data_IF_453359575964
#
_entry.id   IF_453359575964
#
_cell.length_a   1.000
_cell.length_b   1.000
_cell.length_c   1.000
_cell.angle_alpha   90.00
_cell.angle_beta   90.00
_cell.angle_gamma   90.00
#
_symmetry.space_group_name_H-M   'P 1'
#
loop_
_entity.id
_entity.type
_entity.pdbx_description
1 polymer ?
2 polymer ?
3 polymer ?
4 non-polymer ?
5 non-polymer ?
6 water ?
#
# COMPACT_ATOMS: atom_id res chain seq x y z
N UNK A 1 12.14 -19.54 6.44
CA UNK A 1 12.39 -20.80 5.69
C UNK A 1 11.56 -20.91 4.39
N UNK A 2 10.24 -21.10 4.51
CA UNK A 2 9.32 -21.18 3.38
C UNK A 2 8.51 -19.87 3.13
N UNK A 3 9.09 -18.70 3.39
CA UNK A 3 8.42 -17.43 3.08
C UNK A 3 8.02 -17.49 1.61
N UNK A 4 6.88 -16.91 1.29
CA UNK A 4 6.54 -16.64 -0.10
C UNK A 4 5.89 -17.84 -0.76
N UNK A 5 5.71 -18.91 0.00
CA UNK A 5 4.99 -20.11 -0.52
C UNK A 5 3.63 -20.18 0.17
N UNK A 6 2.55 -20.12 -0.58
CA UNK A 6 1.20 -19.93 0.02
C UNK A 6 0.64 -21.32 0.34
N UNK A 7 0.14 -21.52 1.57
CA UNK A 7 -0.37 -22.85 1.95
C UNK A 7 -1.44 -23.37 1.04
N UNK A 8 -2.26 -22.50 0.49
CA UNK A 8 -3.35 -22.96 -0.37
C UNK A 8 -3.02 -23.05 -1.85
N UNK A 9 -1.80 -22.63 -2.23
CA UNK A 9 -1.44 -22.65 -3.62
C UNK A 9 -0.15 -23.39 -3.84
N UNK A 10 0.99 -22.71 -3.72
CA UNK A 10 2.27 -23.35 -4.02
C UNK A 10 2.52 -24.59 -3.18
N UNK A 11 2.12 -24.58 -1.90
CA UNK A 11 2.30 -25.77 -1.05
C UNK A 11 1.44 -26.98 -1.49
N UNK A 12 0.44 -26.75 -2.34
CA UNK A 12 -0.40 -27.83 -2.86
C UNK A 12 -0.24 -28.00 -4.37
N UNK A 13 0.81 -27.42 -4.94
CA UNK A 13 1.02 -27.37 -6.39
C UNK A 13 -0.21 -26.91 -7.16
N UNK A 14 -0.90 -25.88 -6.65
CA UNK A 14 -2.05 -25.27 -7.30
C UNK A 14 -1.74 -23.85 -7.70
N UNK A 15 -2.12 -23.44 -8.89
CA UNK A 15 -1.91 -22.05 -9.28
C UNK A 15 -3.17 -21.19 -9.10
N UNK A 16 -2.99 -19.90 -8.83
CA UNK A 16 -4.15 -19.01 -8.74
C UNK A 16 -4.55 -18.60 -10.15
N UNK A 17 -5.71 -17.96 -10.30
CA UNK A 17 -6.30 -17.70 -11.60
C UNK A 17 -5.52 -16.74 -12.49
N UNK A 18 -4.64 -15.91 -11.93
CA UNK A 18 -3.98 -14.87 -12.76
C UNK A 18 -2.42 -14.82 -12.67
N UNK A 19 -1.87 -15.65 -11.82
CA UNK A 19 -0.44 -15.83 -11.69
C UNK A 19 0.30 -15.97 -13.02
N UNK A 20 -0.29 -16.69 -13.97
CA UNK A 20 0.37 -16.90 -15.27
C UNK A 20 0.55 -15.59 -16.08
N UNK A 21 -0.32 -14.60 -15.85
CA UNK A 21 -0.15 -13.26 -16.42
C UNK A 21 1.16 -12.62 -15.94
N UNK A 22 1.46 -12.78 -14.64
CA UNK A 22 2.70 -12.27 -14.08
C UNK A 22 3.90 -12.96 -14.74
N UNK A 23 3.92 -14.29 -14.71
CA UNK A 23 5.09 -15.01 -15.26
C UNK A 23 5.31 -14.74 -16.73
N UNK A 24 4.22 -14.58 -17.47
CA UNK A 24 4.29 -14.26 -18.91
C UNK A 24 4.92 -12.90 -19.18
N UNK A 25 4.80 -11.97 -18.22
CA UNK A 25 5.42 -10.66 -18.38
C UNK A 25 6.94 -10.70 -18.23
N UNK A 26 7.49 -11.77 -17.65
CA UNK A 26 8.92 -11.86 -17.41
C UNK A 26 9.70 -12.37 -18.62
N UNK A 27 9.00 -12.79 -19.67
CA UNK A 27 9.67 -13.27 -20.89
C UNK A 27 10.09 -12.08 -21.75
N UNK B 1 -8.80 -0.88 -4.47
CA UNK B 1 -8.29 -1.42 -5.77
C UNK B 1 -9.26 -1.12 -6.89
N UNK B 2 -8.79 -0.36 -7.88
CA UNK B 2 -9.61 0.04 -9.03
C UNK B 2 -9.41 -0.95 -10.18
N UNK B 3 -10.52 -1.46 -10.70
CA UNK B 3 -10.48 -2.37 -11.86
C UNK B 3 -9.81 -3.72 -11.57
N UNK B 4 -9.93 -4.17 -10.33
CA UNK B 4 -9.45 -5.48 -9.96
C UNK B 4 -10.57 -6.49 -9.83
N UNK B 5 -10.30 -7.62 -9.19
CA UNK B 5 -11.33 -8.63 -8.95
C UNK B 5 -11.24 -9.17 -7.54
N UNK B 6 -12.27 -9.89 -7.08
CA UNK B 6 -12.24 -10.51 -5.77
C UNK B 6 -11.04 -11.46 -5.66
N UNK B 7 -10.32 -11.43 -4.54
CA UNK B 7 -9.22 -12.36 -4.31
C UNK B 7 -9.83 -13.75 -4.11
N UNK B 8 -9.08 -14.77 -4.51
CA UNK B 8 -9.36 -16.12 -4.13
C UNK B 8 -8.99 -16.25 -2.68
N UNK B 9 -9.73 -17.07 -1.94
CA UNK B 9 -9.36 -17.38 -0.55
C UNK B 9 -7.91 -17.85 -0.44
N UNK B 10 -7.14 -17.23 0.45
CA UNK B 10 -5.75 -17.62 0.68
C UNK B 10 -4.78 -17.16 -0.40
N UNK B 11 -5.17 -16.30 -1.32
CA UNK B 11 -4.21 -15.96 -2.40
C UNK B 11 -3.16 -14.94 -1.95
N UNK B 12 -3.47 -14.18 -0.89
CA UNK B 12 -2.51 -13.20 -0.33
C UNK B 12 -2.43 -13.39 1.18
N UNK B 13 -1.85 -14.52 1.64
CA UNK B 13 -1.94 -14.77 3.07
C UNK B 13 -1.03 -13.93 3.97
N UNK B 14 -0.22 -13.07 3.35
CA UNK B 14 0.58 -12.07 4.05
C UNK B 14 -0.19 -10.74 4.12
N UNK B 15 -1.35 -10.64 3.49
CA UNK B 15 -2.06 -9.37 3.53
C UNK B 15 -2.48 -9.09 4.98
N UNK B 16 -2.29 -7.84 5.42
CA UNK B 16 -2.66 -7.45 6.76
C UNK B 16 -3.54 -6.22 6.63
N UNK B 17 -4.51 -6.12 7.53
CA UNK B 17 -5.33 -4.93 7.61
C UNK B 17 -4.94 -4.20 8.88
N UNK B 18 -4.55 -2.93 8.74
CA UNK B 18 -4.27 -2.10 9.88
C UNK B 18 -5.62 -1.56 10.34
N UNK B 19 -5.89 -1.61 11.63
CA UNK B 19 -7.25 -1.32 12.13
C UNK B 19 -7.17 -0.47 13.36
N UNK B 20 -7.92 0.61 13.37
CA UNK B 20 -7.96 1.51 14.49
C UNK B 20 -8.85 0.92 15.60
N UNK B 21 -8.45 1.08 16.86
CA UNK B 21 -9.22 0.52 17.96
C UNK B 21 -10.48 1.34 18.28
N UNK B 22 -10.35 2.66 18.27
CA UNK B 22 -11.47 3.56 18.62
C UNK B 22 -11.39 4.87 17.80
N UNK B 23 -12.34 5.12 16.88
CA UNK B 23 -13.40 4.25 16.38
C UNK B 23 -12.81 3.06 15.65
N UNK B 24 -13.56 1.95 15.61
CA UNK B 24 -13.11 0.74 14.93
C UNK B 24 -13.22 0.95 13.43
N UNK B 25 -12.11 1.09 12.71
CA UNK B 25 -12.21 1.27 11.28
C UNK B 25 -10.91 0.82 10.61
N UNK B 26 -10.99 0.56 9.31
CA UNK B 26 -9.79 0.21 8.50
C UNK B 26 -8.94 1.46 8.37
N UNK B 27 -7.62 1.32 8.51
CA UNK B 27 -6.69 2.46 8.37
C UNK B 27 -5.85 2.27 7.12
N UNK B 28 -5.38 1.06 6.87
CA UNK B 28 -4.37 0.90 5.80
C UNK B 28 -4.19 -0.59 5.61
N UNK B 29 -3.50 -0.94 4.52
CA UNK B 29 -3.01 -2.30 4.33
C UNK B 29 -1.57 -2.40 4.87
N UNK B 30 -1.06 -3.62 4.97
CA UNK B 30 0.27 -3.90 5.48
C UNK B 30 0.57 -5.32 5.04
N UNK B 31 1.73 -5.84 5.44
CA UNK B 31 2.11 -7.21 5.12
C UNK B 31 2.80 -7.93 6.26
N UNK B 32 2.71 -9.24 6.21
CA UNK B 32 3.30 -10.07 7.24
C UNK B 32 4.62 -10.56 6.64
N UNK B 33 5.70 -10.18 7.30
CA UNK B 33 7.05 -10.56 6.78
C UNK B 33 7.79 -11.61 7.65
N UNK B 34 7.22 -11.93 8.82
CA UNK B 34 7.69 -13.02 9.70
C UNK B 34 6.61 -13.28 10.74
N UNK B 35 6.89 -14.10 11.75
CA UNK B 35 5.90 -14.39 12.80
C UNK B 35 5.64 -13.22 13.76
N UNK B 36 6.47 -12.17 13.70
CA UNK B 36 6.34 -11.08 14.64
C UNK B 36 6.47 -9.65 14.05
N UNK B 37 6.64 -9.54 12.74
CA UNK B 37 6.87 -8.25 12.10
C UNK B 37 5.94 -8.01 10.94
N UNK B 38 5.35 -6.82 10.91
CA UNK B 38 4.52 -6.39 9.83
C UNK B 38 5.09 -5.13 9.22
N UNK B 39 5.09 -5.09 7.91
CA UNK B 39 5.62 -3.97 7.11
C UNK B 39 4.45 -3.14 6.53
N UNK B 40 4.58 -1.82 6.59
CA UNK B 40 3.59 -0.90 6.04
C UNK B 40 4.25 0.39 5.58
N UNK B 41 3.45 1.36 5.12
CA UNK B 41 3.94 2.68 4.74
C UNK B 41 4.01 3.58 5.96
N UNK B 42 5.07 4.39 6.09
CA UNK B 42 5.12 5.31 7.19
C UNK B 42 3.90 6.24 7.26
N UNK B 43 3.36 6.68 6.12
CA UNK B 43 2.28 7.72 6.10
C UNK B 43 0.98 7.12 6.67
N UNK B 44 0.96 5.79 6.80
CA UNK B 44 -0.19 5.14 7.44
C UNK B 44 -0.20 5.36 8.95
N UNK B 45 0.96 5.70 9.51
CA UNK B 45 1.17 5.80 10.96
C UNK B 45 1.49 7.23 11.37
N UNK B 46 2.25 7.91 10.50
CA UNK B 46 2.71 9.26 10.80
C UNK B 46 2.50 10.15 9.61
N UNK B 47 1.58 11.11 9.76
CA UNK B 47 1.34 12.07 8.71
C UNK B 47 0.83 13.39 9.30
N UNK B 48 1.76 14.25 9.75
CA UNK B 48 1.53 15.54 10.41
C UNK B 48 0.47 16.45 9.78
N UNK B 49 0.46 16.60 8.43
CA UNK B 49 -0.60 17.42 7.85
C UNK B 49 -2.01 17.00 8.21
N UNK B 50 -2.21 15.73 8.54
CA UNK B 50 -3.53 15.28 8.96
C UNK B 50 -3.64 15.05 10.46
N UNK B 51 -2.67 15.58 11.21
CA UNK B 51 -2.52 15.31 12.65
C UNK B 51 -2.55 13.83 12.97
N UNK B 52 -1.94 13.04 12.11
CA UNK B 52 -1.89 11.60 12.33
C UNK B 52 -0.51 11.24 12.90
N UNK B 53 -0.53 10.57 14.06
CA UNK B 53 0.66 10.14 14.73
C UNK B 53 0.26 9.02 15.68
N UNK B 54 -0.06 7.87 15.10
CA UNK B 54 -0.51 6.72 15.86
C UNK B 54 0.61 6.11 16.69
N UNK B 55 0.26 5.72 17.90
CA UNK B 55 1.14 4.98 18.78
C UNK B 55 0.71 3.51 18.77
N UNK B 56 1.57 2.64 19.29
CA UNK B 56 1.27 1.21 19.31
C UNK B 56 -0.08 0.91 19.98
N UNK B 57 -0.47 1.69 20.99
CA UNK B 57 -1.74 1.43 21.69
C UNK B 57 -3.04 1.79 20.93
N UNK B 58 -2.90 2.48 19.81
CA UNK B 58 -4.03 3.00 19.02
C UNK B 58 -4.55 1.98 17.97
N UNK B 59 -3.77 0.91 17.72
CA UNK B 59 -3.87 0.15 16.48
C UNK B 59 -3.91 -1.33 16.77
N UNK B 60 -4.53 -2.08 15.87
CA UNK B 60 -4.43 -3.53 15.84
C UNK B 60 -4.02 -3.91 14.43
N UNK B 61 -3.43 -5.09 14.26
CA UNK B 61 -3.35 -5.64 12.91
C UNK B 61 -4.31 -6.84 12.81
N UNK B 62 -4.95 -7.02 11.67
CA UNK B 62 -5.79 -8.19 11.41
C UNK B 62 -5.20 -8.94 10.23
N UNK B 63 -4.90 -10.21 10.47
CA UNK B 63 -4.22 -11.08 9.51
C UNK B 63 -5.13 -12.24 9.19
N UNK B 64 -5.11 -12.70 7.94
CA UNK B 64 -5.87 -13.88 7.56
C UNK B 64 -7.26 -13.51 7.05
N UNK B 65 -7.46 -12.23 6.77
CA UNK B 65 -8.82 -11.73 6.38
C UNK B 65 -9.13 -11.88 4.91
N UNK B 66 -10.43 -11.98 4.61
CA UNK B 66 -10.92 -11.94 3.26
C UNK B 66 -12.02 -10.87 3.23
N UNK B 67 -13.05 -11.04 4.07
CA UNK B 67 -14.11 -10.04 4.11
C UNK B 67 -13.50 -8.73 4.63
N UNK B 68 -13.84 -7.61 4.00
CA UNK B 68 -13.48 -6.29 4.53
C UNK B 68 -14.11 -6.06 5.91
N UNK B 69 -15.43 -6.33 6.05
CA UNK B 69 -16.11 -5.89 7.27
C UNK B 69 -16.40 -6.95 8.34
N UNK B 70 -16.53 -8.23 7.96
CA UNK B 70 -16.84 -9.27 8.95
C UNK B 70 -15.74 -9.52 9.93
N UNK B 71 -16.14 -9.85 11.16
CA UNK B 71 -15.24 -10.48 12.11
C UNK B 71 -15.11 -11.98 11.81
N UNK B 72 -13.94 -12.39 11.30
CA UNK B 72 -13.80 -13.73 10.72
C UNK B 72 -13.26 -14.71 11.78
N UNK B 73 -14.11 -14.98 12.79
CA UNK B 73 -13.76 -15.77 13.96
C UNK B 73 -13.13 -17.10 13.56
N UNK B 74 -12.02 -17.45 14.23
CA UNK B 74 -11.26 -18.71 13.97
C UNK B 74 -10.53 -18.75 12.63
N UNK B 75 -10.62 -17.67 11.86
CA UNK B 75 -9.90 -17.59 10.58
C UNK B 75 -8.88 -16.47 10.65
N UNK B 76 -9.36 -15.26 10.96
CA UNK B 76 -8.42 -14.13 11.06
C UNK B 76 -7.78 -14.14 12.43
N UNK B 77 -6.66 -13.44 12.56
CA UNK B 77 -6.02 -13.29 13.86
C UNK B 77 -5.84 -11.82 14.08
N UNK B 78 -6.23 -11.34 15.25
CA UNK B 78 -6.10 -9.91 15.54
C UNK B 78 -5.01 -9.77 16.57
N UNK B 79 -4.01 -8.94 16.26
CA UNK B 79 -2.81 -8.81 17.10
C UNK B 79 -2.61 -7.39 17.55
N UNK B 80 -2.19 -7.23 18.81
CA UNK B 80 -1.74 -5.94 19.28
C UNK B 80 -0.28 -5.76 18.91
N UNK B 81 0.17 -4.51 19.02
CA UNK B 81 1.53 -4.12 18.65
C UNK B 81 2.39 -3.85 19.88
N UNK B 82 3.63 -4.28 19.83
CA UNK B 82 4.59 -3.98 20.88
C UNK B 82 5.20 -2.62 20.57
N UNK B 83 5.56 -2.40 19.33
CA UNK B 83 6.30 -1.20 18.95
C UNK B 83 6.20 -0.89 17.46
N UNK B 84 6.28 0.40 17.14
CA UNK B 84 6.25 0.91 15.77
C UNK B 84 7.57 1.61 15.47
N UNK B 85 8.14 1.33 14.30
CA UNK B 85 9.40 1.97 13.87
C UNK B 85 9.20 2.62 12.53
N UNK B 86 9.42 3.93 12.44
CA UNK B 86 9.28 4.65 11.20
C UNK B 86 10.68 4.98 10.65
N UNK B 87 10.89 4.93 9.34
CA UNK B 87 12.25 5.23 8.80
C UNK B 87 12.68 6.64 9.27
N UNK B 88 13.91 6.79 9.85
CA UNK B 88 14.29 8.12 10.36
C UNK B 88 14.38 9.21 9.30
N UNK B 89 14.50 8.85 8.02
CA UNK B 89 14.53 9.88 6.96
C UNK B 89 13.27 9.94 6.12
N UNK B 90 12.20 9.37 6.66
CA UNK B 90 10.88 9.51 6.06
C UNK B 90 10.50 11.01 5.81
N UNK B 91 10.27 11.37 4.56
CA UNK B 91 10.06 12.76 4.15
C UNK B 91 8.61 13.12 3.84
N UNK B 92 7.79 13.32 4.87
CA UNK B 92 6.36 13.66 4.65
C UNK B 92 6.07 15.05 4.12
N UNK B 93 7.05 15.96 4.25
CA UNK B 93 6.90 17.39 3.92
C UNK B 93 6.90 17.67 2.44
N UNK B 94 7.68 16.87 1.71
CA UNK B 94 7.78 17.03 0.26
C UNK B 94 7.11 15.89 -0.53
N UNK B 95 7.75 14.72 -0.58
CA UNK B 95 7.32 13.66 -1.51
C UNK B 95 7.06 12.23 -1.00
N UNK B 96 6.99 12.03 0.32
CA UNK B 96 6.89 10.71 0.98
C UNK B 96 8.10 9.82 0.70
N UNK B 97 9.28 10.42 0.52
CA UNK B 97 10.46 9.59 0.32
C UNK B 97 10.71 8.75 1.55
N UNK B 98 11.18 7.52 1.36
CA UNK B 98 11.43 6.56 2.42
C UNK B 98 10.15 6.33 3.25
N UNK B 99 9.07 6.11 2.51
CA UNK B 99 7.73 5.88 3.08
C UNK B 99 7.63 4.40 3.54
N UNK B 100 8.18 4.11 4.72
CA UNK B 100 8.31 2.73 5.19
C UNK B 100 8.29 2.71 6.70
N UNK B 101 7.59 1.72 7.27
CA UNK B 101 7.56 1.54 8.71
C UNK B 101 7.43 0.07 9.00
N UNK B 102 7.83 -0.31 10.20
CA UNK B 102 7.74 -1.67 10.68
C UNK B 102 6.94 -1.67 11.98
N UNK B 103 6.16 -2.73 12.20
CA UNK B 103 5.42 -2.85 13.43
C UNK B 103 5.69 -4.22 14.03
N UNK B 104 6.12 -4.24 15.29
CA UNK B 104 6.39 -5.50 15.98
C UNK B 104 5.18 -5.91 16.79
N UNK B 105 4.74 -7.14 16.56
CA UNK B 105 3.61 -7.73 17.30
C UNK B 105 3.98 -8.02 18.75
N UNK B 106 3.00 -7.89 19.66
CA UNK B 106 3.21 -8.20 21.07
C UNK B 106 3.63 -9.64 21.23
N UNK B 107 2.97 -10.54 20.51
CA UNK B 107 3.33 -11.96 20.51
C UNK B 107 3.42 -12.50 19.08
N UNK B 108 4.32 -13.48 18.86
CA UNK B 108 4.45 -14.06 17.52
C UNK B 108 3.19 -14.81 17.14
N UNK B 109 2.86 -14.79 15.86
CA UNK B 109 1.64 -15.43 15.38
C UNK B 109 1.95 -16.80 14.79
N UNK B 110 1.02 -17.73 14.97
CA UNK B 110 1.11 -19.04 14.31
C UNK B 110 0.65 -18.81 12.87
N UNK B 111 1.27 -19.50 11.92
CA UNK B 111 0.82 -19.43 10.54
C UNK B 111 -0.31 -20.46 10.34
N UNK B 112 -1.05 -20.33 9.25
CA UNK B 112 -2.23 -21.15 9.01
C UNK B 112 -2.39 -21.19 7.51
N UNK B 113 -3.47 -21.82 7.03
CA UNK B 113 -3.77 -21.76 5.63
C UNK B 113 -3.99 -20.35 5.11
N UNK B 114 -4.35 -19.43 6.01
CA UNK B 114 -4.75 -18.07 5.62
C UNK B 114 -3.72 -17.01 5.98
N UNK B 115 -2.72 -17.44 6.74
CA UNK B 115 -1.72 -16.55 7.33
C UNK B 115 -0.32 -17.13 7.07
N UNK B 116 0.48 -16.40 6.32
CA UNK B 116 1.83 -16.90 6.00
C UNK B 116 2.64 -15.73 5.51
N UNK B 117 3.95 -15.67 5.86
CA UNK B 117 4.73 -14.50 5.40
C UNK B 117 5.13 -14.46 3.91
N UNK B 118 5.38 -13.26 3.39
CA UNK B 118 5.85 -13.05 2.03
C UNK B 118 7.41 -12.93 2.18
N UNK B 119 8.16 -13.18 1.12
CA UNK B 119 9.64 -12.93 1.20
C UNK B 119 9.96 -11.50 0.89
N UNK B 120 11.10 -11.04 1.42
CA UNK B 120 11.68 -9.76 1.02
C UNK B 120 12.81 -10.08 0.05
N UNK B 121 12.94 -9.26 -1.01
CA UNK B 121 13.91 -9.48 -2.07
C UNK B 121 15.34 -9.29 -1.57
N UNK B 122 16.27 -9.96 -2.24
CA UNK B 122 17.68 -9.68 -2.04
C UNK B 122 18.17 -9.09 -3.32
N UNK B 123 19.48 -8.83 -3.38
CA UNK B 123 20.07 -8.15 -4.52
C UNK B 123 19.65 -8.80 -5.82
N UNK B 124 19.78 -10.13 -5.86
CA UNK B 124 19.57 -10.93 -7.06
C UNK B 124 18.11 -10.86 -7.50
N UNK B 125 17.20 -10.92 -6.53
CA UNK B 125 15.76 -10.87 -6.86
C UNK B 125 15.35 -9.51 -7.44
N UNK B 126 15.81 -8.42 -6.81
CA UNK B 126 15.54 -7.08 -7.29
C UNK B 126 16.02 -6.85 -8.72
N UNK B 127 17.24 -7.32 -8.99
CA UNK B 127 17.82 -7.13 -10.33
C UNK B 127 17.01 -7.87 -11.38
N UNK B 128 16.61 -9.11 -11.07
CA UNK B 128 15.85 -9.94 -12.02
C UNK B 128 14.45 -9.46 -12.26
N UNK B 129 13.76 -9.07 -11.18
CA UNK B 129 12.31 -8.78 -11.25
C UNK B 129 11.90 -7.32 -11.42
N UNK B 130 12.68 -6.40 -10.87
CA UNK B 130 12.33 -4.99 -11.01
C UNK B 130 12.69 -4.35 -12.35
N UNK B 131 11.97 -4.71 -13.41
CA UNK B 131 12.20 -4.11 -14.75
C UNK B 131 10.92 -3.67 -15.35
N UNK B 132 11.01 -2.62 -16.16
CA UNK B 132 9.83 -2.08 -16.81
C UNK B 132 9.16 -3.17 -17.60
N UNK B 133 7.84 -3.24 -17.44
CA UNK B 133 7.03 -4.16 -18.19
C UNK B 133 6.70 -5.44 -17.45
N UNK B 134 7.50 -5.80 -16.46
CA UNK B 134 7.25 -6.97 -15.62
C UNK B 134 6.10 -6.59 -14.70
N UNK B 135 5.15 -7.51 -14.52
CA UNK B 135 3.94 -7.21 -13.72
C UNK B 135 4.09 -7.69 -12.31
N UNK B 136 3.54 -6.90 -11.38
CA UNK B 136 3.43 -7.34 -10.04
C UNK B 136 1.93 -7.27 -9.69
N UNK B 137 1.63 -7.59 -8.45
CA UNK B 137 0.24 -7.70 -7.97
C UNK B 137 0.07 -6.89 -6.72
N UNK B 138 -1.01 -6.11 -6.66
CA UNK B 138 -1.37 -5.31 -5.51
C UNK B 138 -2.73 -5.81 -4.96
N UNK B 139 -2.89 -5.85 -3.64
CA UNK B 139 -4.12 -6.33 -3.03
C UNK B 139 -4.55 -5.31 -2.00
N UNK B 140 -5.85 -5.25 -1.70
CA UNK B 140 -6.27 -4.36 -0.69
C UNK B 140 -7.79 -4.25 -0.59
N UNK B 141 -8.24 -3.58 0.45
CA UNK B 141 -9.70 -3.35 0.68
C UNK B 141 -10.03 -1.91 0.47
N UNK B 142 -9.17 -1.20 -0.23
CA UNK B 142 -9.44 0.21 -0.59
C UNK B 142 -10.57 0.50 -1.55
N UNK B 143 -10.85 1.79 -1.75
CA UNK B 143 -11.88 2.23 -2.69
C UNK B 143 -11.79 1.60 -4.08
N UNK B 144 -12.96 1.30 -4.62
CA UNK B 144 -13.07 0.74 -5.96
C UNK B 144 -12.98 1.78 -7.08
N UNK B 145 -13.09 3.07 -6.74
CA UNK B 145 -12.97 4.19 -7.69
C UNK B 145 -12.50 5.41 -6.91
N UNK B 146 -11.87 6.38 -7.60
CA UNK B 146 -11.43 7.61 -6.95
C UNK B 146 -12.55 8.41 -6.24
N UNK B 147 -13.69 8.61 -6.89
CA UNK B 147 -14.83 9.23 -6.18
C UNK B 147 -16.06 8.33 -6.21
N UNK B 155 -18.71 1.75 -3.74
CA UNK B 155 -17.45 2.48 -3.63
C UNK B 155 -16.39 1.62 -2.97
N UNK B 156 -16.79 0.83 -1.97
CA UNK B 156 -15.90 -0.10 -1.27
C UNK B 156 -16.25 -1.57 -1.44
N UNK B 157 -15.21 -2.45 -1.40
CA UNK B 157 -15.44 -3.87 -1.70
C UNK B 157 -15.96 -4.69 -0.52
N UNK B 158 -16.67 -5.78 -0.78
CA UNK B 158 -17.04 -6.65 0.35
C UNK B 158 -15.91 -7.59 0.74
N UNK B 159 -15.02 -7.85 -0.21
CA UNK B 159 -13.98 -8.85 -0.02
C UNK B 159 -12.63 -8.26 -0.57
N UNK B 160 -11.53 -8.79 -0.08
CA UNK B 160 -10.18 -8.38 -0.59
C UNK B 160 -10.15 -8.35 -2.12
N UNK B 161 -9.59 -7.27 -2.71
CA UNK B 161 -9.46 -7.14 -4.17
C UNK B 161 -8.01 -7.31 -4.60
N UNK B 162 -7.83 -7.63 -5.89
CA UNK B 162 -6.49 -7.90 -6.44
C UNK B 162 -6.40 -7.31 -7.83
N UNK B 163 -5.24 -6.77 -8.20
CA UNK B 163 -5.02 -6.31 -9.55
C UNK B 163 -3.52 -6.50 -9.92
N UNK B 164 -3.28 -6.95 -11.14
CA UNK B 164 -1.89 -7.04 -11.66
C UNK B 164 -1.54 -5.82 -12.48
N UNK B 165 -0.36 -5.23 -12.24
CA UNK B 165 0.02 -3.98 -12.88
C UNK B 165 1.48 -4.09 -13.33
N UNK B 166 1.78 -3.56 -14.52
CA UNK B 166 3.19 -3.56 -14.96
C UNK B 166 4.03 -2.42 -14.38
N UNK B 167 5.28 -2.70 -14.09
CA UNK B 167 6.26 -1.67 -13.72
C UNK B 167 6.46 -0.72 -14.92
N UNK B 168 6.58 0.58 -14.65
CA UNK B 168 6.73 1.60 -15.69
C UNK B 168 8.17 2.10 -15.69
N UNK B 169 8.74 2.39 -16.88
CA UNK B 169 10.14 2.88 -16.94
C UNK B 169 10.27 4.19 -16.21
N UNK B 170 11.40 4.35 -15.54
CA UNK B 170 11.68 5.49 -14.68
C UNK B 170 11.48 6.92 -15.28
N UNK B 171 11.90 7.16 -16.55
CA UNK B 171 11.58 8.43 -17.25
C UNK B 171 10.09 8.70 -17.45
N UNK B 172 9.30 7.65 -17.70
CA UNK B 172 7.87 7.81 -17.88
C UNK B 172 7.22 8.18 -16.53
N UNK B 173 7.68 7.54 -15.46
CA UNK B 173 7.20 7.86 -14.11
C UNK B 173 7.48 9.35 -13.81
N UNK B 174 8.73 9.77 -14.03
CA UNK B 174 9.13 11.18 -13.78
C UNK B 174 8.35 12.20 -14.59
N UNK B 175 8.16 11.94 -15.89
CA UNK B 175 7.37 12.83 -16.74
C UNK B 175 5.90 12.91 -16.36
N UNK B 176 5.43 11.97 -15.53
CA UNK B 176 3.99 11.81 -15.24
C UNK B 176 3.51 12.77 -14.15
N UNK B 177 4.47 13.38 -13.46
CA UNK B 177 4.18 14.16 -12.26
C UNK B 177 5.22 15.26 -12.07
N UNK B 178 4.82 16.34 -11.41
CA UNK B 178 5.75 17.42 -11.03
C UNK B 178 6.34 17.21 -9.64
N UNK B 179 5.87 16.18 -8.94
CA UNK B 179 6.46 15.77 -7.67
C UNK B 179 7.81 15.14 -7.98
N UNK B 180 8.78 15.41 -7.12
CA UNK B 180 10.12 14.91 -7.28
C UNK B 180 10.24 13.44 -6.85
N UNK B 181 10.59 12.59 -7.80
CA UNK B 181 10.67 11.12 -7.62
C UNK B 181 12.09 10.74 -7.25
N UNK B 182 12.24 9.85 -6.29
CA UNK B 182 13.58 9.45 -5.87
C UNK B 182 13.79 7.99 -6.23
N UNK B 183 15.03 7.55 -6.04
CA UNK B 183 15.35 6.15 -6.32
C UNK B 183 14.69 5.21 -5.27
N UNK B 184 14.12 5.76 -4.19
CA UNK B 184 13.42 4.96 -3.17
C UNK B 184 11.96 4.71 -3.52
N UNK B 185 11.57 5.04 -4.75
CA UNK B 185 10.20 4.86 -5.28
C UNK B 185 10.28 4.21 -6.64
N UNK B 186 9.23 3.49 -7.02
CA UNK B 186 9.03 3.08 -8.40
C UNK B 186 7.56 3.26 -8.70
N UNK B 187 7.19 3.26 -9.98
CA UNK B 187 5.80 3.40 -10.31
C UNK B 187 5.31 2.23 -11.18
N UNK B 188 3.99 2.02 -11.17
CA UNK B 188 3.37 0.91 -11.86
C UNK B 188 1.99 1.32 -12.36
N UNK B 189 1.53 0.64 -13.38
CA UNK B 189 0.26 0.98 -13.99
C UNK B 189 0.40 0.88 -15.50
N UNK B 190 -0.74 0.76 -16.17
CA UNK B 190 -0.79 0.70 -17.61
C UNK B 190 -0.76 2.09 -18.23
N UNK B 191 -0.13 2.17 -19.40
CA UNK B 191 -0.15 3.40 -20.18
C UNK B 191 -1.51 3.65 -20.80
N UNK B 192 -1.79 4.92 -21.17
CA UNK B 192 -3.09 5.27 -21.71
C UNK B 192 -3.49 4.50 -22.99
N UNK B 193 -2.50 4.17 -23.82
CA UNK B 193 -2.71 3.39 -25.03
C UNK B 193 -3.00 1.90 -24.80
N UNK B 194 -2.68 1.38 -23.61
CA UNK B 194 -2.51 -0.06 -23.41
C UNK B 194 -3.78 -0.93 -23.31
N UNK B 195 -4.96 -0.32 -23.35
CA UNK B 195 -6.24 -1.05 -23.38
C UNK B 195 -6.53 -1.92 -22.15
N UNK B 196 -5.78 -1.67 -21.10
CA UNK B 196 -5.98 -2.27 -19.79
C UNK B 196 -5.77 -1.17 -18.79
N UNK B 197 -6.50 -1.21 -17.69
CA UNK B 197 -6.31 -0.23 -16.62
C UNK B 197 -6.31 -0.86 -15.21
N UNK B 198 -6.35 -0.04 -14.16
CA UNK B 198 -6.18 -0.57 -12.81
C UNK B 198 -5.20 0.21 -11.95
N UNK B 199 -5.46 0.23 -10.64
CA UNK B 199 -4.64 1.00 -9.71
C UNK B 199 -4.99 0.63 -8.29
N UNK B 200 -4.12 0.99 -7.34
CA UNK B 200 -4.45 1.00 -5.94
C UNK B 200 -5.26 2.26 -5.72
N UNK B 201 -5.98 2.33 -4.61
CA UNK B 201 -6.72 3.55 -4.26
C UNK B 201 -6.79 3.71 -2.75
N UNK B 202 -7.35 4.79 -2.26
CA UNK B 202 -7.49 5.07 -0.82
C UNK B 202 -7.89 3.84 -0.01
N UNK B 203 -7.11 3.52 1.00
CA UNK B 203 -7.35 2.36 1.86
C UNK B 203 -6.43 1.20 1.50
N UNK B 204 -5.92 1.18 0.26
CA UNK B 204 -4.90 0.18 -0.15
C UNK B 204 -3.47 0.55 0.29
N UNK B 205 -3.27 1.82 0.63
CA UNK B 205 -1.97 2.32 1.13
C UNK B 205 -1.34 1.46 2.18
N UNK B 206 0.00 1.27 2.09
CA UNK B 206 0.69 0.45 3.06
C UNK B 206 0.74 -1.02 2.70
N UNK B 207 -0.10 -1.43 1.76
CA UNK B 207 -0.28 -2.81 1.36
C UNK B 207 0.84 -3.24 0.42
N UNK B 208 0.97 -4.55 0.16
CA UNK B 208 2.13 -5.03 -0.66
C UNK B 208 1.99 -5.02 -2.19
N UNK B 209 3.11 -4.75 -2.88
CA UNK B 209 3.18 -4.95 -4.32
C UNK B 209 4.12 -6.16 -4.45
N UNK B 210 3.62 -7.27 -4.96
CA UNK B 210 4.38 -8.53 -4.92
C UNK B 210 4.63 -9.07 -6.29
N UNK B 211 5.68 -9.90 -6.41
CA UNK B 211 6.05 -10.53 -7.69
C UNK B 211 6.51 -11.95 -7.41
N UNK B 212 6.24 -12.85 -8.36
CA UNK B 212 6.53 -14.26 -8.18
C UNK B 212 7.81 -14.59 -8.94
N UNK B 213 8.79 -15.12 -8.23
CA UNK B 213 10.06 -15.53 -8.84
C UNK B 213 9.86 -16.73 -9.75
N UNK B 214 10.25 -16.62 -11.01
CA UNK B 214 10.15 -17.82 -11.85
C UNK B 214 11.25 -18.86 -11.54
N UNK B 215 12.18 -18.53 -10.65
CA UNK B 215 13.33 -19.37 -10.33
C UNK B 215 13.06 -20.30 -9.16
N UNK B 216 12.28 -19.82 -8.18
CA UNK B 216 12.04 -20.65 -7.01
C UNK B 216 10.56 -20.65 -6.56
N UNK B 217 9.68 -20.14 -7.42
CA UNK B 217 8.21 -20.19 -7.20
C UNK B 217 7.74 -19.41 -5.96
N UNK B 218 8.60 -18.58 -5.38
CA UNK B 218 8.24 -17.81 -4.17
C UNK B 218 7.77 -16.39 -4.51
N UNK B 219 6.88 -15.85 -3.65
CA UNK B 219 6.39 -14.49 -3.79
C UNK B 219 7.29 -13.55 -2.97
N UNK B 220 7.64 -12.44 -3.58
CA UNK B 220 8.52 -11.45 -2.96
C UNK B 220 7.80 -10.14 -2.95
N UNK B 221 7.90 -9.41 -1.84
CA UNK B 221 7.33 -8.07 -1.79
C UNK B 221 8.31 -7.04 -2.29
N UNK B 222 8.05 -6.51 -3.48
CA UNK B 222 8.99 -5.55 -4.11
C UNK B 222 8.65 -4.11 -3.76
N UNK B 223 7.40 -3.85 -3.39
CA UNK B 223 6.99 -2.46 -3.13
C UNK B 223 5.93 -2.37 -2.04
N UNK B 224 5.71 -1.13 -1.60
CA UNK B 224 4.66 -0.80 -0.66
C UNK B 224 3.81 0.27 -1.37
N UNK B 225 2.49 0.08 -1.41
CA UNK B 225 1.60 1.13 -1.92
C UNK B 225 1.85 2.44 -1.17
N UNK B 226 2.25 3.46 -1.90
CA UNK B 226 2.72 4.68 -1.24
C UNK B 226 1.84 5.89 -1.52
N UNK B 227 1.76 6.33 -2.76
CA UNK B 227 1.04 7.54 -3.07
C UNK B 227 0.67 7.62 -4.55
N UNK B 228 -0.34 8.43 -4.83
CA UNK B 228 -0.78 8.65 -6.19
C UNK B 228 -1.54 9.96 -6.29
N UNK B 229 -1.49 10.54 -7.49
CA UNK B 229 -2.33 11.69 -7.86
C UNK B 229 -3.58 11.17 -8.53
N UNK B 230 -4.67 11.12 -7.75
CA UNK B 230 -5.90 10.45 -8.18
C UNK B 230 -5.71 8.92 -8.15
N UNK B 231 -6.67 8.18 -8.69
CA UNK B 231 -6.63 6.69 -8.76
C UNK B 231 -7.04 6.32 -10.17
N UNK B 232 -6.21 5.53 -10.86
CA UNK B 232 -6.56 5.06 -12.21
C UNK B 232 -6.82 6.14 -13.26
N UNK B 233 -6.17 7.30 -13.14
CA UNK B 233 -6.32 8.34 -14.17
C UNK B 233 -5.36 8.06 -15.33
N UNK B 234 -5.80 8.30 -16.57
CA UNK B 234 -4.94 8.20 -17.76
C UNK B 234 -3.69 9.09 -17.67
N UNK B 235 -2.51 8.53 -17.96
CA UNK B 235 -1.24 9.30 -17.91
C UNK B 235 -0.61 9.42 -16.52
N UNK B 236 -1.32 8.90 -15.51
CA UNK B 236 -0.88 8.90 -14.12
C UNK B 236 -0.57 7.47 -13.65
N UNK B 237 0.34 7.34 -12.68
CA UNK B 237 0.81 6.04 -12.19
C UNK B 237 0.90 5.99 -10.67
N UNK B 238 0.65 4.81 -10.10
CA UNK B 238 0.85 4.62 -8.68
C UNK B 238 2.30 4.60 -8.30
N UNK B 239 2.65 5.18 -7.15
CA UNK B 239 4.00 5.07 -6.61
C UNK B 239 4.08 4.15 -5.45
N UNK B 240 5.17 3.40 -5.42
CA UNK B 240 5.46 2.37 -4.45
C UNK B 240 6.80 2.62 -3.81
N UNK B 241 6.90 2.35 -2.52
CA UNK B 241 8.18 2.37 -1.86
C UNK B 241 9.02 1.23 -2.41
N UNK B 242 10.30 1.50 -2.71
CA UNK B 242 11.22 0.48 -3.23
C UNK B 242 11.77 -0.33 -2.05
N UNK B 243 11.22 -1.52 -1.82
CA UNK B 243 11.54 -2.27 -0.60
C UNK B 243 13.03 -2.64 -0.60
N UNK B 244 13.50 -3.15 -1.73
CA UNK B 244 14.90 -3.62 -1.72
C UNK B 244 15.89 -2.48 -1.34
N UNK B 245 15.66 -1.29 -1.85
CA UNK B 245 16.49 -0.13 -1.54
C UNK B 245 16.56 0.15 -0.04
N UNK B 246 15.45 -0.10 0.67
CA UNK B 246 15.35 0.18 2.09
C UNK B 246 15.58 -1.01 2.97
N UNK B 247 15.97 -2.13 2.35
CA UNK B 247 16.10 -3.41 3.06
C UNK B 247 17.12 -3.36 4.18
N UNK B 248 18.17 -2.54 4.03
CA UNK B 248 19.16 -2.45 5.10
C UNK B 248 18.52 -1.90 6.36
N UNK B 249 17.71 -0.85 6.24
CA UNK B 249 16.99 -0.35 7.42
C UNK B 249 16.06 -1.44 8.01
N UNK B 250 15.28 -2.08 7.14
CA UNK B 250 14.44 -3.18 7.63
C UNK B 250 15.27 -4.17 8.42
N UNK B 251 16.41 -4.59 7.86
CA UNK B 251 17.22 -5.60 8.54
C UNK B 251 17.74 -5.09 9.87
N UNK B 252 18.19 -3.84 9.93
CA UNK B 252 18.74 -3.34 11.19
C UNK B 252 17.69 -3.12 12.29
N UNK B 253 16.46 -2.77 11.90
CA UNK B 253 15.40 -2.72 12.91
C UNK B 253 15.13 -4.10 13.48
N UNK B 254 14.96 -5.10 12.62
CA UNK B 254 14.65 -6.45 13.09
C UNK B 254 15.81 -7.03 13.91
N UNK B 255 17.05 -6.78 13.50
CA UNK B 255 18.21 -7.30 14.24
C UNK B 255 18.42 -6.68 15.62
N UNK B 256 18.09 -5.41 15.76
CA UNK B 256 18.27 -4.64 16.99
C UNK B 256 17.10 -4.84 17.96
N UNK B 257 15.90 -4.92 17.41
CA UNK B 257 14.67 -4.89 18.20
C UNK B 257 13.87 -6.21 18.19
N UNK B 258 14.29 -7.16 17.37
CA UNK B 258 13.53 -8.40 17.16
C UNK B 258 13.49 -9.32 18.36
N UNK C 1 -1.36 6.96 0.17
CA UNK C 1 -1.88 8.37 0.19
C UNK C 1 -2.32 8.80 -1.20
N UNK C 2 -3.62 8.99 -1.40
CA UNK C 2 -4.13 9.43 -2.66
C UNK C 2 -4.50 10.88 -2.57
N UNK C 3 -3.84 11.72 -3.37
CA UNK C 3 -4.28 13.11 -3.46
C UNK C 3 -5.53 13.19 -4.34
N UNK C 4 -6.56 13.89 -3.88
CA UNK C 4 -7.77 14.02 -4.66
C UNK C 4 -8.13 15.49 -4.86
N UNK C 5 -9.13 15.74 -5.69
CA UNK C 5 -9.45 17.10 -6.16
C UNK C 5 -9.70 18.07 -5.02
N UNK C 6 -9.08 19.26 -5.09
CA UNK C 6 -9.34 20.29 -4.07
C UNK C 6 -10.81 20.65 -4.14
N UNK C 7 -11.44 20.85 -2.98
CA UNK C 7 -12.90 21.09 -2.92
C UNK C 7 -13.28 22.48 -2.42
N UNK C 8 -12.29 23.25 -2.02
CA UNK C 8 -12.53 24.65 -1.72
C UNK C 8 -11.25 25.44 -1.73
N UNK C 9 -11.40 26.72 -2.05
CA UNK C 9 -10.26 27.63 -2.11
C UNK C 9 -9.57 27.69 -0.78
N UNK C 10 -8.23 27.78 -0.83
CA UNK C 10 -7.42 27.79 0.36
C UNK C 10 -6.88 26.43 0.82
N UNK C 11 -7.39 25.32 0.25
CA UNK C 11 -6.85 24.00 0.57
C UNK C 11 -5.51 23.74 -0.14
N UNK C 12 -4.69 22.87 0.42
CA UNK C 12 -3.55 22.29 -0.30
C UNK C 12 -3.48 20.79 -0.05
N UNK C 13 -2.37 20.15 -0.44
CA UNK C 13 -2.33 18.67 -0.41
C UNK C 13 -3.58 18.05 -1.08
N UNK C 14 -3.85 18.56 -2.27
CA UNK C 14 -4.97 18.14 -3.08
C UNK C 14 -4.63 18.51 -4.52
N UNK C 15 -5.37 17.94 -5.45
CA UNK C 15 -5.14 18.14 -6.86
C UNK C 15 -5.73 19.48 -7.28
N UNK C 16 -4.86 20.38 -7.70
CA UNK C 16 -5.35 21.72 -8.00
C UNK C 16 -5.42 21.97 -9.50
N UNK C 17 -4.28 22.13 -10.16
CA UNK C 17 -4.23 22.32 -11.59
C UNK C 17 -4.14 20.97 -12.34
N UNK C 18 -5.27 20.48 -12.82
CA UNK C 18 -5.30 19.17 -13.46
C UNK C 18 -4.95 18.11 -12.45
N UNK C 19 -4.12 17.16 -12.83
CA UNK C 19 -3.78 16.05 -11.95
C UNK C 19 -2.50 16.28 -11.15
N UNK C 20 -2.34 17.52 -10.69
CA UNK C 20 -1.14 17.92 -9.99
C UNK C 20 -1.47 18.40 -8.60
N UNK C 21 -0.76 17.82 -7.63
CA UNK C 21 -0.92 18.19 -6.23
C UNK C 21 -0.42 19.61 -6.03
N UNK C 22 -1.14 20.36 -5.20
CA UNK C 22 -0.75 21.70 -4.83
C UNK C 22 -0.14 21.50 -3.46
N UNK C 23 1.18 21.64 -3.37
CA UNK C 23 1.91 21.16 -2.20
C UNK C 23 2.01 22.14 -1.06
N UNK C 24 2.76 21.75 -0.04
CA UNK C 24 3.00 22.62 1.10
C UNK C 24 3.69 23.95 0.70
N UNK C 25 3.30 25.03 1.39
CA UNK C 25 3.72 26.40 1.00
C UNK C 25 2.86 27.04 -0.09
N UNK C 26 1.86 26.31 -0.59
CA UNK C 26 0.99 26.80 -1.66
C UNK C 26 -0.44 26.57 -1.25
N UNK C 27 -1.37 27.13 -2.03
CA UNK C 27 -2.79 26.91 -1.80
C UNK C 27 -3.54 26.99 -3.12
N UNK C 28 -4.69 26.35 -3.19
CA UNK C 28 -5.45 26.26 -4.43
C UNK C 28 -6.53 27.31 -4.43
N UNK C 29 -6.57 28.10 -5.49
CA UNK C 29 -7.70 29.01 -5.68
C UNK C 29 -8.63 28.34 -6.67
N UNK C 30 -9.79 27.92 -6.19
CA UNK C 30 -10.73 27.22 -7.03
C UNK C 30 -11.34 28.12 -8.08
N UNK C 31 -11.38 27.63 -9.31
CA UNK C 31 -12.17 28.30 -10.32
C UNK C 31 -13.66 28.05 -10.19
N UNK C 32 -14.42 29.09 -10.51
CA UNK C 32 -15.86 28.97 -10.71
C UNK C 32 -16.09 28.17 -11.99
N UNK C 33 -17.35 28.08 -12.44
CA UNK C 33 -17.59 27.33 -13.66
C UNK C 33 -16.93 28.07 -14.81
N UNK C 34 -16.35 27.31 -15.73
CA UNK C 34 -15.63 27.88 -16.87
C UNK C 34 -14.29 28.51 -16.52
N UNK C 35 -13.90 28.48 -15.25
CA UNK C 35 -12.58 28.96 -14.81
C UNK C 35 -11.70 27.80 -14.38
N UNK C 36 -10.40 27.99 -14.54
CA UNK C 36 -9.42 27.00 -14.15
C UNK C 36 -8.97 27.27 -12.72
N UNK C 37 -8.58 26.22 -12.01
CA UNK C 37 -7.98 26.35 -10.70
C UNK C 37 -6.59 26.90 -10.87
N UNK C 38 -6.06 27.50 -9.79
CA UNK C 38 -4.65 27.94 -9.74
C UNK C 38 -3.99 27.54 -8.43
N UNK C 39 -2.77 27.03 -8.51
CA UNK C 39 -1.97 26.74 -7.34
C UNK C 39 -0.99 27.90 -7.12
N UNK C 40 -1.22 28.68 -6.06
CA UNK C 40 -0.44 29.91 -5.79
C UNK C 40 0.28 29.79 -4.46
N UNK C 41 1.33 30.58 -4.25
CA UNK C 41 2.00 30.63 -2.95
C UNK C 41 1.02 31.13 -1.91
N UNK C 42 1.06 30.56 -0.72
CA UNK C 42 0.11 30.95 0.31
C UNK C 42 0.11 29.95 1.41
N UNK C 43 -0.73 30.21 2.41
CA UNK C 43 -0.85 29.34 3.55
C UNK C 43 -2.08 28.46 3.36
N UNK C 44 -1.88 27.29 2.76
CA UNK C 44 -2.99 26.37 2.51
C UNK C 44 -3.36 25.57 3.73
N UNK C 45 -4.56 25.01 3.74
CA UNK C 45 -4.95 24.04 4.77
C UNK C 45 -5.13 22.68 4.09
N UNK C 46 -4.58 21.60 4.67
CA UNK C 46 -4.72 20.34 3.92
C UNK C 46 -6.17 19.94 3.74
N UNK C 47 -6.52 19.45 2.56
CA UNK C 47 -7.82 18.84 2.33
C UNK C 47 -8.00 17.69 3.33
N UNK C 48 -9.17 17.63 4.00
CA UNK C 48 -9.42 16.65 5.05
C UNK C 48 -9.42 15.27 4.44
N UNK C 49 -8.82 14.29 5.12
CA UNK C 49 -8.88 12.90 4.67
C UNK C 49 -10.33 12.48 4.48
N UNK C 50 -10.59 11.67 3.45
CA UNK C 50 -11.94 11.21 3.13
C UNK C 50 -12.56 10.35 4.24
N UNK C 54 -17.61 3.21 7.41
CA UNK C 54 -17.94 1.79 7.49
C UNK C 54 -18.37 1.41 8.91
N UNK C 55 -19.22 0.41 9.10
CA UNK C 55 -19.54 -0.67 8.15
C UNK C 55 -19.09 -1.97 8.82
N UNK C 56 -18.13 -1.81 9.75
CA UNK C 56 -17.36 -2.92 10.29
C UNK C 56 -18.07 -3.64 11.40
N UNK C 57 -18.05 -4.96 11.36
CA UNK C 57 -18.54 -5.75 12.47
C UNK C 57 -17.64 -5.53 13.70
N UNK C 58 -18.27 -5.28 14.86
CA UNK C 58 -17.56 -5.15 16.14
C UNK C 58 -16.70 -6.36 16.49
N UNK C 59 -15.46 -6.11 16.90
CA UNK C 59 -14.56 -7.18 17.23
C UNK C 59 -14.60 -7.49 18.71
N UNK C 60 -14.20 -8.70 19.12
CA UNK C 60 -14.25 -9.02 20.54
C UNK C 60 -13.52 -8.01 21.44
N UNK C 61 -14.15 -7.69 22.58
CA UNK C 61 -13.66 -6.69 23.55
C UNK C 61 -12.23 -6.95 24.03
N UNK C 62 -11.86 -8.22 24.13
CA UNK C 62 -10.51 -8.62 24.54
C UNK C 62 -9.41 -7.91 23.71
N UNK C 64 -9.55 -4.94 22.57
CA UNK C 64 -9.70 -3.51 22.77
C UNK C 64 -9.08 -3.02 24.09
N UNK C 65 -8.55 -3.95 24.88
CA UNK C 65 -7.88 -3.72 26.17
C UNK C 65 -8.73 -4.23 27.34
#
# INVERSE_FOLDING_TARGET
>A
ADCGLRPLFEKKSLEDKTERELLESYI
>B
IVEGSDAEIGMSPWQVMLFRKSPQELLCGASLISDRWVLTAAHCLLYPPWDKNFTENDLLVRIGKHSRTRYERNIEKISMLEKIYIHPRYNWRENLDRDIALMKLKKPVAFSDYIHPVCLPDRETAASLLQAGYKGRVTGWGNLKETWTANVGKGQPSVLQVVNLPIVERPVCKDSTRIRITDNMFCAGYKPDEGKRGDACEGDSGGPFVMKSPFNNRWYQMGIVSWGEGCDRDGKYGFYTHVFRLKKWIQKVIDQFG
>C
LTYTDCTESGQNLCLCEGSNVCGQGNKCILGSDGEKNQCVTGEGTPKPQSHNDGDFEEIPEEXLQ
#
